data_IF_625859235117
#
_entry.id   IF_625859235117
#
_cell.length_a   1.000
_cell.length_b   1.000
_cell.length_c   1.000
_cell.angle_alpha   90.00
_cell.angle_beta   90.00
_cell.angle_gamma   90.00
#
_symmetry.space_group_name_H-M   'P 1'
#
loop_
_entity.id
_entity.type
_entity.pdbx_description
1 polymer ?
#
# COMPACT_ATOMS: atom_id res chain seq x y z
N UNK A 1 14.53 45.33 -44.17
CA UNK A 1 14.47 46.55 -43.31
C UNK A 1 14.45 46.64 -42.44
N UNK A 2 14.86 47.16 -41.23
CA UNK A 2 15.63 47.55 -39.74
C UNK A 2 15.59 46.89 -38.63
N UNK A 3 16.83 46.12 -38.75
CA UNK A 3 17.67 45.68 -37.69
C UNK A 3 17.98 46.89 -36.32
N UNK A 4 17.21 46.65 -34.66
CA UNK A 4 18.12 46.90 -33.87
C UNK A 4 18.25 46.00 -32.75
N UNK A 5 19.75 46.22 -32.45
CA UNK A 5 20.86 45.58 -31.38
C UNK A 5 20.29 46.37 -30.62
N UNK A 6 20.01 45.77 -28.85
CA UNK A 6 20.75 46.10 -27.93
C UNK A 6 21.51 45.32 -27.03
N UNK A 7 22.72 45.33 -27.03
CA UNK A 7 23.36 45.62 -26.03
C UNK A 7 23.26 45.03 -24.42
N UNK A 8 23.63 43.78 -24.30
CA UNK A 8 24.38 43.31 -22.44
C UNK A 8 25.50 44.21 -21.84
N UNK A 9 24.86 44.83 -20.72
CA UNK A 9 25.90 45.28 -19.96
C UNK A 9 25.75 44.43 -18.18
N UNK A 10 27.46 44.21 -18.31
CA UNK A 10 28.08 43.29 -17.61
C UNK A 10 28.50 44.29 -16.44
N UNK A 11 28.12 44.25 -15.41
CA UNK A 11 28.57 44.93 -14.36
C UNK A 11 29.41 44.13 -13.01
N UNK A 12 30.75 44.35 -13.11
CA UNK A 12 31.86 44.19 -12.71
C UNK A 12 31.86 44.39 -10.84
N UNK A 13 31.81 43.60 -10.28
CA UNK A 13 32.15 44.00 -8.55
C UNK A 13 33.56 43.27 -8.11
N UNK A 14 34.40 44.12 -7.79
CA UNK A 14 35.29 44.33 -7.50
C UNK A 14 35.95 43.52 -6.07
N UNK A 15 37.31 43.01 -5.59
CA UNK A 15 37.29 41.83 -4.56
C UNK A 15 38.07 43.33 -3.85
N UNK A 16 37.97 43.56 -2.72
CA UNK A 16 39.17 44.08 -1.40
C UNK A 16 38.31 43.46 -0.15
N UNK A 17 39.16 42.53 0.33
CA UNK A 17 40.86 42.26 1.12
C UNK A 17 40.90 42.77 2.38
N UNK A 18 40.87 42.25 3.52
CA UNK A 18 41.65 42.51 4.61
C UNK A 18 41.97 41.05 5.52
N UNK A 19 43.18 40.12 5.40
CA UNK A 19 43.63 39.46 6.42
C UNK A 19 43.99 40.42 7.63
N UNK A 20 43.81 39.66 9.10
CA UNK A 20 44.06 40.34 10.35
C UNK A 20 44.36 38.73 10.95
N UNK A 21 45.43 38.65 11.32
CA UNK A 21 46.14 37.45 12.19
C UNK A 21 46.58 37.57 13.89
N UNK A 22 46.13 37.28 14.08
CA UNK A 22 46.15 37.28 15.65
C UNK A 22 46.35 35.90 16.34
N UNK A 23 47.59 36.05 17.23
CA UNK A 23 48.50 35.30 17.72
C UNK A 23 48.09 34.08 18.57
N UNK A 24 49.11 32.99 18.19
CA UNK A 24 48.94 32.18 19.85
C UNK A 24 49.47 32.25 21.10
N UNK A 25 48.84 31.64 21.74
CA UNK A 25 48.72 31.24 23.35
C UNK A 25 48.51 29.98 23.94
N UNK A 26 49.66 29.56 23.93
CA UNK A 26 49.80 28.10 24.60
C UNK A 26 49.39 28.29 25.94
N UNK A 27 48.69 27.87 26.58
CA UNK A 27 48.28 27.17 28.17
C UNK A 27 48.28 25.81 27.70
N UNK A 28 49.36 25.65 28.50
CA UNK A 28 49.52 24.05 29.55
C UNK A 28 48.51 23.80 30.83
N UNK A 29 47.44 23.00 30.75
CA UNK A 29 47.05 22.68 31.55
C UNK A 29 46.79 21.13 31.85
N UNK A 30 48.00 20.56 33.05
CA UNK A 30 48.03 18.97 33.37
C UNK A 30 46.62 18.39 33.80
N UNK A 31 46.82 17.12 32.98
CA UNK A 31 45.88 16.13 33.12
C UNK A 31 45.53 15.25 34.01
N UNK A 32 45.35 15.87 35.12
CA UNK A 32 44.91 14.41 36.16
C UNK A 32 44.17 13.24 35.57
N UNK A 33 44.54 12.22 35.34
CA UNK A 33 44.24 11.07 35.01
C UNK A 33 43.10 10.08 36.00
N UNK A 34 41.55 10.97 36.22
CA UNK A 34 40.83 10.04 36.72
C UNK A 34 40.55 8.89 35.76
N UNK A 35 40.66 7.67 36.24
CA UNK A 35 40.32 6.28 35.57
C UNK A 35 38.58 6.22 35.33
N UNK A 36 37.67 7.03 35.15
CA UNK A 36 36.00 6.42 34.63
C UNK A 36 36.00 5.49 33.45
N UNK A 37 36.06 4.37 34.22
CA UNK A 37 35.52 3.23 33.32
C UNK A 37 34.33 4.24 32.72
N UNK A 38 34.04 4.17 31.57
CA UNK A 38 32.85 4.96 30.78
C UNK A 38 32.00 3.31 30.46
N UNK A 39 30.57 3.20 30.85
CA UNK A 39 30.29 2.27 30.78
C UNK A 39 30.07 1.61 28.79
N UNK A 40 30.49 0.55 28.67
CA UNK A 40 30.29 0.15 27.31
C UNK A 40 28.91 0.11 27.09
N UNK A 41 28.02 0.93 26.65
CA UNK A 41 26.81 0.56 25.86
C UNK A 41 27.48 -0.45 25.19
N UNK A 42 26.79 -1.34 25.52
CA UNK A 42 26.01 -2.57 24.76
C UNK A 42 24.94 -2.22 23.91
N UNK A 43 25.25 -2.21 22.91
CA UNK A 43 24.33 -2.15 21.65
C UNK A 43 23.46 -3.28 22.23
N UNK A 44 22.58 -2.92 22.36
CA UNK A 44 21.35 -3.95 22.83
C UNK A 44 20.74 -4.21 21.33
N UNK A 45 21.16 -5.52 20.49
CA UNK A 45 21.23 -5.45 19.50
C UNK A 45 19.35 -5.85 19.06
N UNK A 46 18.92 -4.82 18.37
CA UNK A 46 17.49 -4.88 18.10
C UNK A 46 16.55 -6.05 17.97
N UNK A 47 16.15 -6.83 19.37
CA UNK A 47 15.63 -8.34 18.92
C UNK A 47 14.68 -8.25 18.19
N UNK A 48 14.24 -6.86 17.48
CA UNK A 48 13.37 -6.75 16.51
C UNK A 48 13.64 -6.89 15.17
N UNK A 49 14.97 -7.11 15.44
CA UNK A 49 15.33 -6.89 13.83
C UNK A 49 15.67 -8.43 13.55
N UNK A 50 16.24 -8.87 14.57
CA UNK A 50 15.94 -10.27 14.61
C UNK A 50 14.86 -11.17 14.27
N UNK A 51 14.29 -10.87 14.79
CA UNK A 51 13.09 -11.49 14.85
C UNK A 51 12.01 -11.57 13.31
N UNK A 52 12.51 -10.34 12.26
CA UNK A 52 12.05 -10.11 10.92
C UNK A 52 13.18 -10.77 10.02
N UNK A 53 14.14 -10.86 10.21
CA UNK A 53 15.48 -11.64 9.57
C UNK A 53 14.85 -13.66 10.11
N UNK A 54 14.54 -13.86 10.78
CA UNK A 54 14.10 -15.20 11.12
C UNK A 54 13.30 -15.15 10.31
N UNK A 55 12.04 -14.59 10.54
CA UNK A 55 10.76 -14.61 10.07
C UNK A 55 10.80 -14.78 8.73
N UNK A 56 11.16 -13.65 8.07
CA UNK A 56 11.91 -13.83 6.47
C UNK A 56 12.52 -14.93 5.98
N UNK A 57 13.23 -15.39 6.84
CA UNK A 57 14.33 -16.63 6.33
C UNK A 57 13.32 -17.83 6.26
N UNK A 58 12.55 -18.03 7.33
CA UNK A 58 10.96 -19.09 7.88
C UNK A 58 10.43 -19.28 6.23
N UNK A 59 9.66 -17.87 6.12
CA UNK A 59 9.07 -17.56 4.87
C UNK A 59 9.97 -18.51 3.46
N UNK A 60 11.10 -17.74 3.27
CA UNK A 60 12.07 -18.61 2.05
C UNK A 60 11.86 -20.12 2.28
N UNK A 61 12.86 -20.64 3.37
CA UNK A 61 13.11 -22.00 3.79
C UNK A 61 12.09 -23.18 3.65
N UNK A 62 10.98 -22.71 4.73
CA UNK A 62 9.89 -23.36 4.94
C UNK A 62 8.65 -23.13 3.83
N UNK A 63 8.13 -22.26 4.09
CA UNK A 63 6.88 -21.63 3.04
C UNK A 63 6.87 -21.71 1.58
N UNK A 64 8.43 -21.57 1.57
CA UNK A 64 8.67 -21.52 0.23
C UNK A 64 8.70 -20.39 -0.99
N UNK A 65 8.24 -19.35 -0.57
CA UNK A 65 8.35 -18.26 -1.12
C UNK A 65 9.84 -17.70 -1.69
N UNK A 66 10.07 -17.40 -3.35
CA UNK A 66 11.02 -17.01 -3.84
C UNK A 66 11.87 -16.02 -3.15
N UNK A 67 11.24 -14.93 -2.88
CA UNK A 67 11.42 -13.83 -2.14
C UNK A 67 10.84 -13.28 -0.95
N UNK A 68 11.48 -12.98 0.05
CA UNK A 68 10.53 -11.77 0.81
C UNK A 68 11.12 -10.71 1.23
N UNK A 69 10.42 -9.43 1.72
CA UNK A 69 10.74 -8.31 1.80
C UNK A 69 10.02 -7.56 2.80
N UNK A 70 10.48 -6.78 4.26
CA UNK A 70 9.82 -6.18 4.84
C UNK A 70 10.59 -5.17 4.94
N UNK A 71 10.04 -4.07 5.41
CA UNK A 71 10.16 -2.81 5.89
C UNK A 71 9.33 -2.57 7.26
N UNK A 72 10.23 -2.12 8.28
CA UNK A 72 10.07 -1.69 9.38
C UNK A 72 9.69 -0.39 10.11
N UNK A 73 8.67 0.26 11.22
CA UNK A 73 9.64 1.61 11.58
C UNK A 73 9.33 1.62 13.37
N UNK A 74 10.03 2.15 13.73
CA UNK A 74 10.44 1.45 15.40
C UNK A 74 9.70 2.78 15.64
N UNK A 75 9.43 2.76 17.21
CA UNK A 75 9.36 4.10 17.98
C UNK A 75 10.19 4.62 17.98
N UNK A 76 11.58 4.28 17.69
CA UNK A 76 12.39 5.67 17.31
C UNK A 76 12.16 6.44 15.93
N UNK A 77 10.91 6.10 15.27
CA UNK A 77 11.06 6.24 13.66
C UNK A 77 11.91 5.85 12.97
N UNK A 78 12.90 5.02 13.33
CA UNK A 78 13.88 4.28 12.04
C UNK A 78 13.48 3.30 11.25
N UNK A 79 13.26 3.49 10.30
CA UNK A 79 13.19 2.74 9.03
C UNK A 79 14.37 1.24 8.62
N UNK A 80 13.69 0.11 8.85
CA UNK A 80 14.79 -0.81 8.41
C UNK A 80 14.07 -1.47 7.74
N UNK A 81 15.59 -2.01 6.67
CA UNK A 81 14.77 -2.98 5.49
C UNK A 81 15.77 -4.07 5.58
N UNK A 82 14.45 -5.41 5.49
CA UNK A 82 14.77 -6.99 5.26
C UNK A 82 14.95 -7.50 4.29
N UNK A 83 15.57 -8.40 3.56
CA UNK A 83 15.27 -9.08 2.69
C UNK A 83 15.72 -10.73 2.66
N UNK A 84 14.91 -11.46 2.16
CA UNK A 84 15.07 -12.82 2.10
C UNK A 84 15.20 -13.60 0.87
N UNK A 85 15.59 -14.62 0.03
CA UNK A 85 15.76 -15.57 -0.55
C UNK A 85 16.18 -15.03 -2.17
N UNK A 86 15.62 -15.19 -3.28
CA UNK A 86 16.46 -14.58 -4.04
C UNK A 86 14.93 -13.87 -5.26
N UNK A 87 15.53 -12.77 -6.06
CA UNK A 87 14.40 -12.17 -6.68
C UNK A 87 14.17 -12.56 -8.29
N UNK A 88 15.14 -13.57 -8.52
CA UNK A 88 14.99 -14.14 -9.78
C UNK A 88 15.16 -15.54 -9.49
N UNK A 89 14.28 -16.60 -9.65
CA UNK A 89 14.77 -18.09 -9.63
C UNK A 89 15.60 -19.15 -10.33
N UNK A 90 15.33 -18.16 -12.01
CA UNK A 90 16.34 -18.53 -13.04
C UNK A 90 17.84 -18.32 -12.95
N UNK A 91 18.28 -17.25 -12.39
CA UNK A 91 19.37 -16.20 -11.89
C UNK A 91 19.95 -16.22 -10.50
N UNK A 92 19.18 -16.76 -9.51
CA UNK A 92 19.53 -16.74 -8.28
C UNK A 92 19.85 -15.35 -7.83
N UNK A 93 19.71 -13.88 -8.67
CA UNK A 93 19.98 -12.71 -7.98
C UNK A 93 19.77 -12.29 -6.75
N UNK A 94 20.44 -11.44 -6.11
CA UNK A 94 19.87 -10.76 -4.79
C UNK A 94 18.72 -9.79 -5.19
N UNK A 95 17.86 -10.33 -3.86
CA UNK A 95 16.23 -9.50 -3.51
C UNK A 95 16.80 -7.94 -4.21
N UNK A 96 16.29 -6.74 -4.25
CA UNK A 96 16.45 -5.47 -4.04
C UNK A 96 16.32 -5.03 -2.62
N UNK A 97 17.35 -4.07 -2.13
CA UNK A 97 16.45 -3.74 -0.46
C UNK A 97 15.44 -2.50 -1.09
N UNK A 98 14.25 -2.96 -0.36
CA UNK A 98 12.84 -2.00 -0.53
C UNK A 98 12.58 -2.14 -1.85
N UNK A 99 12.81 -3.44 -2.77
CA UNK A 99 12.11 -3.32 -3.90
C UNK A 99 11.04 -3.11 -4.20
N UNK A 100 10.35 -2.55 -5.17
CA UNK A 100 8.99 -2.32 -5.90
C UNK A 100 8.52 -3.64 -6.08
N UNK A 101 6.97 -3.58 -6.10
CA UNK A 101 5.83 -5.02 -6.03
C UNK A 101 4.85 -4.74 -5.73
N UNK A 102 3.80 -5.02 -6.71
CA UNK A 102 2.66 -5.19 -6.89
C UNK A 102 1.67 -4.93 -5.53
N UNK A 103 1.48 -3.65 -5.18
CA UNK A 103 0.64 -3.93 -3.74
C UNK A 103 -0.84 -4.12 -3.51
N UNK A 104 -1.57 -4.90 -4.95
CA UNK A 104 -2.75 -5.17 -4.70
C UNK A 104 -3.55 -4.29 -4.15
N UNK A 105 -4.45 -4.83 -3.07
CA UNK A 105 -5.59 -4.24 -2.42
C UNK A 105 -5.23 -3.36 -1.65
N UNK A 106 -3.84 -3.05 -1.13
CA UNK A 106 -3.72 -1.71 -0.28
C UNK A 106 -3.85 -0.78 -1.39
N UNK A 107 -4.20 -0.83 -2.78
CA UNK A 107 -4.89 0.16 -3.27
C UNK A 107 -5.84 1.05 -3.27
N UNK A 108 -6.87 -0.06 -2.08
CA UNK A 108 -8.19 0.65 -1.80
C UNK A 108 -8.10 1.81 -0.67
N UNK A 109 -6.80 1.70 0.33
CA UNK A 109 -6.68 2.46 1.16
C UNK A 109 -6.50 4.01 0.58
N UNK A 110 -5.95 3.78 -0.74
CA UNK A 110 -5.05 5.38 -1.57
C UNK A 110 -6.78 5.91 -2.07
N UNK A 111 -7.50 4.75 -2.45
CA UNK A 111 -8.71 4.97 -3.34
C UNK A 111 -9.67 5.88 -1.87
N UNK A 112 -10.20 5.16 -0.81
CA UNK A 112 -10.76 5.78 0.24
C UNK A 112 -10.02 6.65 0.73
N UNK A 113 -8.96 6.80 0.91
CA UNK A 113 -8.15 8.36 0.92
C UNK A 113 -8.76 9.21 0.18
N UNK A 114 -8.87 9.39 -1.26
CA UNK A 114 -9.63 10.49 -2.05
C UNK A 114 -10.64 10.38 -2.14
N UNK A 115 -11.53 9.85 -1.71
CA UNK A 115 -12.93 9.22 -1.52
C UNK A 115 -13.41 10.16 -0.25
N UNK A 116 -12.73 10.01 0.45
CA UNK A 116 -13.02 10.78 2.29
C UNK A 116 -12.19 12.21 1.96
N UNK A 117 -11.27 12.65 1.48
CA UNK A 117 -10.98 13.65 1.07
C UNK A 117 -11.89 14.84 0.31
N UNK A 118 -12.56 14.12 -0.67
CA UNK A 118 -14.08 14.70 -1.63
C UNK A 118 -15.06 14.55 -0.40
N UNK A 119 -15.06 13.95 0.50
CA UNK A 119 -16.55 14.05 1.36
C UNK A 119 -15.63 15.54 2.05
N UNK A 120 -14.97 15.18 2.76
CA UNK A 120 -14.31 16.76 3.56
C UNK A 120 -14.61 17.94 2.81
N UNK A 121 -14.53 17.74 1.56
CA UNK A 121 -14.09 19.38 0.51
C UNK A 121 -16.02 19.53 0.34
N UNK A 122 -16.60 18.49 0.64
CA UNK A 122 -18.43 18.24 0.67
C UNK A 122 -18.73 18.02 -0.96
N UNK A 123 -18.24 17.61 -1.42
CA UNK A 123 -18.22 16.95 -2.83
C UNK A 123 -18.74 15.45 -3.01
N UNK A 124 -18.83 14.82 -1.99
CA UNK A 124 -18.64 13.59 -1.70
C UNK A 124 -19.49 13.41 -0.23
N UNK A 125 -20.72 12.71 -0.01
CA UNK A 125 -21.56 12.47 1.19
C UNK A 125 -21.68 10.96 1.15
N UNK A 126 -21.20 10.67 2.54
CA UNK A 126 -20.74 9.42 2.51
C UNK A 126 -21.89 8.82 2.59
N UNK A 127 -23.11 8.73 3.00
CA UNK A 127 -24.42 8.33 3.17
C UNK A 127 -25.17 8.77 2.51
N UNK A 128 -24.85 9.43 1.32
CA UNK A 128 -26.07 9.47 0.07
C UNK A 128 -25.60 8.06 -1.01
N UNK A 129 -26.84 8.06 -1.67
CA UNK A 129 -26.81 7.22 -2.22
C UNK A 129 -25.91 7.13 -3.94
N UNK A 130 -25.20 6.05 -4.72
CA UNK A 130 -24.03 5.85 -5.01
C UNK A 130 -24.80 6.81 -6.40
N UNK A 131 -26.19 6.55 -6.86
CA UNK A 131 -27.06 7.11 -8.07
C UNK A 131 -26.89 8.28 -8.01
N UNK A 132 -26.52 9.49 -7.26
CA UNK A 132 -26.69 11.08 -6.88
C UNK A 132 -24.86 11.08 -8.01
N UNK A 133 -24.10 10.08 -7.69
CA UNK A 133 -22.89 10.73 -8.15
C UNK A 133 -22.82 9.95 -10.04
N UNK A 134 -23.31 8.49 -9.81
CA UNK A 134 -23.52 7.90 -11.03
C UNK A 134 -24.25 7.53 -11.43
N UNK A 135 -25.75 8.37 -12.19
CA UNK A 135 -27.11 8.14 -12.12
C UNK A 135 -27.31 6.99 -13.39
N UNK A 136 -28.04 5.87 -12.95
CA UNK A 136 -28.28 5.04 -13.79
C UNK A 136 -27.91 4.02 -14.18
N UNK A 137 -26.01 3.80 -13.34
CA UNK A 137 -25.47 3.38 -14.25
C UNK A 137 -25.30 1.83 -13.35
N UNK A 138 -25.85 2.04 -11.82
CA UNK A 138 -26.06 0.68 -10.69
C UNK A 138 -27.18 0.24 -10.62
N UNK A 139 -27.42 -1.20 -11.54
CA UNK A 139 -28.43 -1.83 -11.91
C UNK A 139 -28.24 -3.23 -12.22
N UNK A 140 -28.90 -4.20 -11.31
CA UNK A 140 -28.76 -5.63 -11.99
C UNK A 140 -30.12 -6.32 -11.23
N UNK A 141 -29.99 -7.66 -11.14
CA UNK A 141 -30.84 -8.41 -10.63
C UNK A 141 -30.64 -8.41 -8.93
N UNK A 142 -31.68 -7.66 -8.06
CA UNK A 142 -31.43 -7.69 -6.61
C UNK A 142 -30.29 -5.88 -6.28
N UNK A 143 -29.74 -5.50 -7.34
CA UNK A 143 -29.01 -4.27 -7.49
C UNK A 143 -29.48 -2.94 -7.59
N UNK A 144 -29.56 -1.73 -6.91
CA UNK A 144 -30.07 -1.00 -7.11
C UNK A 144 -29.20 0.31 -6.35
N UNK A 145 -29.05 1.56 -7.38
CA UNK A 145 -27.55 2.29 -6.59
C UNK A 145 -28.40 3.32 -5.82
N UNK A 146 -29.62 3.41 -6.31
CA UNK A 146 -30.71 4.13 -4.78
C UNK A 146 -30.59 3.52 -3.10
N UNK A 147 -30.18 2.69 -2.98
CA UNK A 147 -30.01 2.09 -2.32
C UNK A 147 -28.53 1.67 -1.24
N UNK A 148 -27.78 1.65 -2.21
CA UNK A 148 -25.98 1.70 -1.90
C UNK A 148 -25.41 2.75 -1.42
N UNK A 149 -25.32 3.00 -0.32
CA UNK A 149 -24.44 4.20 -0.33
C UNK A 149 -22.83 3.79 -0.39
N UNK A 150 -22.25 5.92 -0.55
CA UNK A 150 -20.73 6.06 -0.99
C UNK A 150 -20.07 4.93 0.13
N UNK A 151 -20.48 5.35 1.72
CA UNK A 151 -20.04 4.40 2.70
C UNK A 151 -20.00 3.10 2.89
N UNK A 152 -20.94 2.17 2.50
CA UNK A 152 -21.36 0.78 2.05
C UNK A 152 -20.56 0.65 1.35
N UNK A 153 -19.98 0.94 -0.24
CA UNK A 153 -18.94 0.11 -1.01
C UNK A 153 -17.75 0.57 -0.26
N UNK A 154 -17.08 1.72 0.21
CA UNK A 154 -16.06 1.90 0.53
C UNK A 154 -15.98 0.27 2.07
N UNK A 155 -16.65 0.09 2.78
CA UNK A 155 -16.79 -0.90 3.83
C UNK A 155 -17.39 -2.02 3.05
N UNK A 156 -17.40 -2.26 2.38
CA UNK A 156 -17.70 -3.78 1.71
C UNK A 156 -19.30 -4.24 2.41
N UNK A 157 -20.05 -3.27 2.34
CA UNK A 157 -21.41 -3.56 3.09
C UNK A 157 -22.61 -3.37 1.77
N UNK A 158 -22.44 -3.16 0.75
CA UNK A 158 -22.88 -3.10 -0.65
C UNK A 158 -23.57 -4.50 -0.99
N UNK A 159 -23.74 -5.45 -1.01
CA UNK A 159 -24.27 -6.95 -1.29
C UNK A 159 -23.79 -6.77 -2.75
N UNK A 160 -23.38 -5.78 -3.44
CA UNK A 160 -22.73 -6.27 -4.74
C UNK A 160 -21.69 -7.29 -4.66
N UNK A 161 -21.95 -8.13 -5.98
CA UNK A 161 -21.19 -9.24 -6.20
C UNK A 161 -19.86 -8.68 -6.50
N UNK A 162 -18.80 -9.57 -6.29
CA UNK A 162 -17.48 -9.46 -7.07
C UNK A 162 -16.84 -9.81 -8.47
N UNK A 163 -16.69 -9.00 -9.30
CA UNK A 163 -16.52 -9.09 -10.54
C UNK A 163 -14.93 -10.38 -10.61
N UNK A 164 -14.15 -10.44 -9.85
CA UNK A 164 -13.22 -11.10 -10.13
C UNK A 164 -13.58 -12.67 -10.06
N UNK A 165 -14.66 -12.93 -9.47
CA UNK A 165 -15.34 -14.53 -9.17
C UNK A 165 -15.43 -15.22 -11.34
N UNK A 166 -15.70 -14.02 -11.91
CA UNK A 166 -16.49 -13.81 -13.15
C UNK A 166 -15.65 -13.43 -14.35
N UNK A 167 -14.31 -12.68 -14.05
CA UNK A 167 -13.24 -12.46 -15.30
C UNK A 167 -12.38 -13.46 -15.47
N UNK A 168 -11.97 -13.80 -16.64
CA UNK A 168 -10.95 -14.48 -17.21
C UNK A 168 -9.62 -14.59 -16.14
N UNK A 169 -9.22 -16.01 -15.84
CA UNK A 169 -8.18 -15.78 -15.67
C UNK A 169 -6.86 -14.75 -15.79
N UNK A 170 -6.57 -14.06 -15.17
CA UNK A 170 -5.51 -13.19 -14.91
C UNK A 170 -4.13 -13.22 -14.86
N UNK A 171 -4.16 -14.82 -14.18
CA UNK A 171 -2.83 -15.83 -14.73
C UNK A 171 -2.66 -16.15 -15.67
N UNK A 172 -3.38 -16.43 -16.75
CA UNK A 172 -3.68 -17.49 -17.58
C UNK A 172 -3.47 -16.56 -19.51
N UNK A 173 -3.87 -17.00 -20.21
CA UNK A 173 -3.70 -15.82 -21.22
C UNK A 173 -4.07 -14.57 -21.39
N UNK A 174 -5.47 -14.39 -20.40
CA UNK A 174 -5.92 -13.19 -20.61
C UNK A 174 -4.72 -11.99 -19.35
N UNK A 175 -3.62 -12.44 -18.99
CA UNK A 175 -2.70 -11.71 -18.42
C UNK A 175 -2.06 -10.51 -19.08
N UNK A 176 -2.29 -10.52 -20.60
CA UNK A 176 -1.48 -9.24 -21.33
C UNK A 176 -3.11 -8.37 -22.21
N UNK A 177 -4.13 -8.81 -21.29
CA UNK A 177 -5.30 -8.06 -21.82
C UNK A 177 -5.72 -7.20 -20.58
N UNK A 178 -5.96 -5.70 -21.32
CA UNK A 178 -6.66 -4.44 -20.91
C UNK A 178 -7.84 -4.57 -20.31
N UNK A 179 -8.54 -4.09 -19.11
CA UNK A 179 -9.90 -4.61 -19.15
C UNK A 179 -10.32 -2.90 -18.81
N UNK A 180 -11.14 -2.47 -19.42
CA UNK A 180 -11.73 -0.81 -19.14
C UNK A 180 -12.57 -1.19 -17.92
N UNK A 181 -12.61 -0.43 -16.54
CA UNK A 181 -13.50 -0.45 -15.29
C UNK A 181 -14.93 -0.35 -15.79
N UNK A 182 -15.39 0.09 -16.65
CA UNK A 182 -16.82 -0.29 -17.21
C UNK A 182 -17.05 -1.59 -17.50
N UNK A 183 -15.93 -2.32 -18.20
CA UNK A 183 -16.18 -3.93 -18.42
C UNK A 183 -16.09 -4.75 -17.10
N UNK A 184 -15.45 -4.06 -15.97
CA UNK A 184 -15.15 -4.92 -14.88
C UNK A 184 -16.80 -4.79 -14.43
N UNK A 185 -17.55 -3.57 -14.10
CA UNK A 185 -18.61 -3.24 -13.33
C UNK A 185 -19.68 -3.93 -14.08
N UNK A 186 -20.08 -3.88 -15.31
CA UNK A 186 -20.68 -4.61 -16.18
C UNK A 186 -21.04 -6.13 -15.89
N UNK A 187 -19.40 -6.54 -15.62
CA UNK A 187 -19.69 -7.91 -15.48
C UNK A 187 -20.11 -8.33 -13.88
N UNK A 188 -19.74 -7.94 -13.33
CA UNK A 188 -20.68 -7.43 -11.65
C UNK A 188 -22.06 -7.30 -11.93
N UNK A 189 -22.64 -6.53 -12.66
CA UNK A 189 -23.69 -6.24 -12.44
C UNK A 189 -24.89 -6.97 -13.26
N UNK A 190 -24.07 -7.92 -13.70
CA UNK A 190 -24.60 -9.46 -14.70
C UNK A 190 -25.35 -10.42 -13.94
N UNK A 191 -24.75 -10.62 -12.59
CA UNK A 191 -24.91 -10.89 -11.56
C UNK A 191 -25.97 -10.74 -10.46
N UNK A 192 -26.52 -11.39 -9.26
CA UNK A 192 -27.68 -11.24 -8.74
C UNK A 192 -26.70 -10.26 -7.39
N UNK A 193 -27.11 -9.62 -6.68
CA UNK A 193 -27.00 -9.15 -5.26
C UNK A 193 -26.65 -10.37 -4.58
N UNK A 194 -25.90 -10.61 -4.25
CA UNK A 194 -24.97 -11.33 -2.59
C UNK A 194 -26.07 -10.90 -1.55
N UNK A 195 -26.38 -10.03 -1.05
CA UNK A 195 -27.03 -9.47 0.12
C UNK A 195 -27.65 -7.80 0.45
N UNK A 196 -28.89 -8.00 0.38
CA UNK A 196 -29.55 -6.42 0.36
C UNK A 196 -28.31 -5.21 1.31
N UNK A 197 -28.04 -3.84 0.97
CA UNK A 197 -27.01 -3.33 1.35
C UNK A 197 -26.96 -3.00 3.12
N UNK A 198 -26.08 -3.40 3.12
CA UNK A 198 -26.26 -3.24 4.90
C UNK A 198 -26.24 -4.18 5.81
N UNK A 199 -27.14 -5.03 5.01
CA UNK A 199 -27.35 -6.55 6.74
C UNK A 199 -26.43 -7.24 6.55
N UNK A 200 -25.41 -7.30 5.37
CA UNK A 200 -23.81 -8.11 5.43
C UNK A 200 -22.96 -7.65 5.28
N UNK A 201 -21.76 -8.53 5.22
CA UNK A 201 -20.54 -7.85 5.21
C UNK A 201 -20.11 -9.12 3.90
N UNK A 202 -19.57 -8.73 2.93
CA UNK A 202 -18.97 -9.70 1.95
C UNK A 202 -18.09 -8.66 0.90
N UNK A 203 -16.55 -9.15 0.99
CA UNK A 203 -15.20 -8.56 0.29
C UNK A 203 -15.83 -8.38 -1.30
N UNK A 204 -15.89 -7.17 -1.80
CA UNK A 204 -16.17 -7.24 -3.49
C UNK A 204 -15.33 -6.16 -4.12
N UNK A 205 -14.74 -6.34 -5.15
CA UNK A 205 -13.37 -5.15 -5.85
C UNK A 205 -14.51 -4.76 -6.40
N UNK A 206 -15.74 -4.88 -6.72
CA UNK A 206 -16.45 -3.92 -7.31
C UNK A 206 -16.65 -3.03 -7.06
N UNK A 207 -17.03 -2.62 -5.71
CA UNK A 207 -16.61 -1.46 -4.51
C UNK A 207 -16.41 -0.57 -4.93
N UNK A 208 -15.00 -0.85 -5.16
CA UNK A 208 -13.45 0.12 -5.86
C UNK A 208 -13.55 0.61 -6.74
N UNK A 209 -13.94 -0.15 -7.74
CA UNK A 209 -14.37 -0.29 -9.60
C UNK A 209 -15.32 1.44 -9.35
N UNK A 210 -16.49 1.08 -8.45
CA UNK A 210 -17.33 2.13 -8.45
C UNK A 210 -16.93 3.28 -7.08
N UNK A 211 -16.15 3.40 -6.43
CA UNK A 211 -15.33 4.18 -5.85
C UNK A 211 -14.52 5.03 -6.65
N UNK A 212 -13.66 4.60 -7.65
CA UNK A 212 -12.99 4.77 -8.38
C UNK A 212 -13.53 5.45 -9.68
N UNK A 213 -14.94 5.23 -10.59
CA UNK A 213 -15.63 5.89 -10.87
C UNK A 213 -16.54 6.89 -10.77
N UNK A 214 -16.39 7.21 -9.09
CA UNK A 214 -17.40 8.16 -8.32
C UNK A 214 -16.29 9.62 -8.42
N UNK A 215 -15.03 9.22 -8.05
CA UNK A 215 -13.56 9.91 -8.03
C UNK A 215 -13.58 10.73 -9.37
N UNK A 216 -13.77 9.64 -10.24
CA UNK A 216 -13.33 10.60 -11.70
C UNK A 216 -14.47 11.56 -12.33
N UNK A 217 -16.09 11.30 -11.58
CA UNK A 217 -17.18 11.92 -11.82
C UNK A 217 -17.06 13.01 -11.49
N UNK A 218 -16.91 12.74 -9.74
CA UNK A 218 -17.17 14.38 -9.50
C UNK A 218 -15.62 14.99 -9.60
N UNK A 219 -14.26 14.44 -10.02
CA UNK A 219 -13.30 15.61 -10.21
C UNK A 219 -12.97 15.96 -11.22
N UNK A 220 -14.23 15.18 -12.20
CA UNK A 220 -13.70 15.74 -14.07
C UNK A 220 -12.43 14.64 -14.04
N UNK A 221 -11.49 14.21 -13.54
CA UNK A 221 -9.86 14.04 -13.80
C UNK A 221 -10.30 12.12 -13.66
N UNK A 222 -8.89 11.75 -14.35
CA UNK A 222 -8.72 10.53 -14.24
C UNK A 222 -7.99 9.89 -12.81
N UNK A 223 -8.58 8.91 -12.69
CA UNK A 223 -7.96 8.36 -10.91
C UNK A 223 -7.00 8.11 -11.04
N UNK A 224 -5.82 8.23 -11.77
CA UNK A 224 -4.15 7.75 -11.52
C UNK A 224 -3.79 9.08 -10.75
N UNK A 225 -4.55 10.30 -11.76
CA UNK A 225 -4.10 11.94 -11.24
C UNK A 225 -4.63 11.86 -9.91
N UNK A 226 -5.68 11.87 -9.85
CA UNK A 226 -6.38 11.97 -8.12
C UNK A 226 -5.38 11.40 -7.33
N UNK A 227 -4.30 10.09 -7.48
CA UNK A 227 -3.87 8.69 -6.41
C UNK A 227 -2.83 9.87 -6.50
N UNK A 228 -2.36 10.11 -7.64
CA UNK A 228 -1.21 10.45 -7.72
C UNK A 228 -0.92 12.09 -7.09
N UNK A 229 -1.67 13.28 -6.96
CA UNK A 229 -1.63 14.34 -6.36
C UNK A 229 -2.08 14.59 -5.53
N UNK A 230 -3.20 14.21 -5.14
CA UNK A 230 -3.78 13.90 -3.56
C UNK A 230 -2.81 13.32 -2.38
N UNK A 231 -2.03 11.63 -2.99
CA UNK A 231 -1.57 10.98 -1.59
C UNK A 231 -0.94 10.70 -2.17
N UNK A 232 -0.41 10.38 -3.43
CA UNK A 232 2.02 10.00 -3.71
C UNK A 232 2.44 11.06 -3.34
N UNK A 233 2.36 12.36 -4.31
CA UNK A 233 2.71 13.39 -4.12
C UNK A 233 2.94 14.18 -2.96
N UNK A 234 1.68 14.02 -2.42
CA UNK A 234 1.64 15.08 -1.07
C UNK A 234 2.23 14.93 0.05
N UNK A 235 2.59 13.45 0.26
CA UNK A 235 3.41 12.53 1.15
C UNK A 235 4.94 12.12 0.76
N UNK A 236 4.94 12.54 -0.62
CA UNK A 236 6.46 11.76 -0.97
C UNK A 236 6.94 10.41 -1.36
N UNK A 237 5.76 9.74 -1.56
CA UNK A 237 5.70 8.64 -1.86
C UNK A 237 6.61 8.35 -3.51
N UNK A 238 7.86 8.13 -3.37
CA UNK A 238 8.78 8.40 -4.51
C UNK A 238 8.99 6.99 -5.54
N UNK A 239 8.18 5.59 -4.77
CA UNK A 239 8.60 4.83 -5.32
C UNK A 239 7.28 4.12 -5.40
N UNK A 240 6.29 5.09 -5.16
CA UNK A 240 4.76 4.28 -5.63
C UNK A 240 3.96 5.13 -6.89
N UNK A 241 3.59 4.26 -7.77
CA UNK A 241 2.91 4.97 -9.09
C UNK A 241 1.80 4.32 -9.51
N UNK A 242 0.98 4.68 -9.99
CA UNK A 242 -0.62 4.07 -10.35
C UNK A 242 0.01 3.61 -12.36
N UNK A 243 0.05 2.15 -12.20
CA UNK A 243 0.57 1.86 -13.93
C UNK A 243 -0.71 2.70 -14.72
N UNK A 244 -0.13 2.96 -16.08
CA UNK A 244 -1.15 3.53 -17.05
C UNK A 244 -1.38 2.38 -17.94
N UNK A 245 -1.83 2.53 -19.07
CA UNK A 245 -2.76 1.38 -20.32
C UNK A 245 -1.94 0.94 -20.67
N UNK A 246 -1.71 -0.04 -20.82
CA UNK A 246 -0.77 -1.23 -21.09
C UNK A 246 0.94 -1.67 -20.53
N UNK A 247 0.51 -0.92 -19.16
CA UNK A 247 2.21 -1.03 -18.62
C UNK A 247 1.95 -2.38 -17.86
N UNK A 248 2.41 -2.86 -18.15
CA UNK A 248 2.27 -4.13 -17.19
C UNK A 248 3.88 -4.54 -16.55
N UNK A 249 4.87 -4.34 -17.12
CA UNK A 249 6.17 -4.31 -15.92
C UNK A 249 5.84 -3.57 -14.75
N UNK A 250 6.87 -3.45 -13.96
CA UNK A 250 7.52 -2.38 -12.52
C UNK A 250 8.66 -2.04 -13.36
N UNK A 251 8.70 -0.72 -12.98
CA UNK A 251 9.71 0.31 -13.13
C UNK A 251 10.81 0.24 -12.72
N UNK A 252 10.96 0.13 -11.50
CA UNK A 252 12.08 -0.02 -10.42
C UNK A 252 13.08 -1.44 -10.48
N UNK A 253 13.98 -1.08 -9.63
CA UNK A 253 14.36 -2.87 -9.28
C UNK A 253 13.11 -3.54 -8.07
N UNK A 254 13.09 -4.58 -8.66
CA UNK A 254 11.88 -5.36 -8.43
C UNK A 254 12.25 -6.97 -8.01
N UNK A 255 12.07 -7.62 -7.01
CA UNK A 255 12.35 -9.04 -7.30
C UNK A 255 10.97 -9.75 -8.44
N UNK A 256 11.06 -10.82 -9.15
CA UNK A 256 10.09 -11.11 -9.97
C UNK A 256 8.93 -11.93 -9.17
N UNK A 257 7.63 -11.68 -9.70
CA UNK A 257 6.72 -12.14 -9.18
C UNK A 257 6.20 -13.74 -9.90
N UNK A 258 5.72 -14.64 -8.79
CA UNK A 258 5.34 -15.97 -9.16
C UNK A 258 4.20 -16.25 -9.06
N UNK A 259 3.38 -17.65 -9.80
CA UNK A 259 2.18 -18.09 -9.25
C UNK A 259 1.91 -19.42 -9.21
N UNK A 260 1.82 -20.42 -8.36
CA UNK A 260 1.49 -21.39 -8.55
C UNK A 260 -0.43 -21.72 -8.45
N UNK A 261 -0.83 -22.84 -9.40
CA UNK A 261 -1.85 -22.63 -9.36
C UNK A 261 -2.79 -23.27 -8.15
N UNK A 262 -2.07 -24.51 -7.47
CA UNK A 262 -2.03 -24.79 -6.05
C UNK A 262 -0.73 -25.01 -5.39
N UNK A 263 -0.91 -25.13 -4.47
CA UNK A 263 0.48 -25.46 -3.51
C UNK A 263 1.20 -26.90 -3.77
N UNK A 264 2.57 -26.48 -4.29
CA UNK A 264 3.21 -27.48 -3.98
C UNK A 264 3.56 -27.85 -5.71
N UNK A 265 2.48 -26.49 -6.35
CA UNK A 265 2.68 -26.86 -8.49
C UNK A 265 3.95 -25.97 -8.21
N UNK A 266 4.67 -26.26 -9.87
CA UNK A 266 5.92 -25.72 -10.32
C UNK A 266 5.21 -23.91 -10.40
N UNK A 267 6.22 -22.89 -9.93
CA UNK A 267 6.17 -21.66 -9.75
C UNK A 267 6.42 -20.83 -11.20
N UNK A 268 5.73 -20.64 -11.66
CA UNK A 268 5.37 -19.81 -12.98
C UNK A 268 5.10 -18.27 -12.78
N UNK A 269 7.19 -17.67 -13.60
CA UNK A 269 7.23 -16.92 -13.66
C UNK A 269 6.11 -15.46 -14.01
N UNK A 270 5.35 -14.61 -13.45
CA UNK A 270 4.38 -14.07 -13.92
C UNK A 270 4.33 -12.52 -13.42
N UNK A 271 5.38 -11.93 -13.46
CA UNK A 271 6.18 -10.69 -13.17
C UNK A 271 5.51 -9.59 -14.31
N UNK A 272 5.44 -9.80 -15.37
CA UNK A 272 4.55 -8.96 -16.24
C UNK A 272 3.13 -9.66 -16.78
N UNK A 273 2.33 -8.89 -16.61
CA UNK A 273 0.55 -8.49 -16.67
C UNK A 273 -0.14 -7.20 -16.62
N UNK A 274 -0.95 -7.33 -17.19
CA UNK A 274 -1.65 -6.11 -17.58
C UNK A 274 -2.85 -5.93 -16.35
N UNK A 275 -1.84 -4.80 -14.84
CA UNK A 275 -2.81 -4.71 -13.72
C UNK A 275 -4.29 -3.74 -13.55
N UNK A 276 -4.46 -3.92 -15.40
CA UNK A 276 -6.44 -3.39 -15.59
C UNK A 276 -7.19 -3.76 -14.68
N UNK A 277 -7.23 -5.07 -14.54
CA UNK A 277 -8.52 -5.98 -14.00
C UNK A 277 -8.61 -5.37 -12.66
N UNK A 278 -7.59 -5.17 -11.66
CA UNK A 278 -7.26 -4.51 -10.18
C UNK A 278 -7.71 -3.26 -10.59
N UNK A 279 -7.31 -2.15 -11.07
CA UNK A 279 -7.87 -0.76 -11.11
C UNK A 279 -8.02 -0.16 -9.90
N UNK A 280 -9.06 0.92 -9.37
CA UNK A 280 -8.83 1.29 -8.21
C UNK A 280 -9.38 0.70 -7.27
N UNK A 281 -9.07 -1.21 -7.82
CA UNK A 281 -8.84 -1.94 -6.18
C UNK A 281 -7.70 -2.48 -6.16
N UNK A 282 -6.82 -2.70 -7.16
CA UNK A 282 -5.69 -3.78 -6.91
C UNK A 282 -4.58 -2.70 -7.20
N UNK A 283 -4.60 -1.81 -8.76
CA UNK A 283 -3.37 -1.72 -9.45
C UNK A 283 -2.04 -0.92 -9.36
N UNK A 284 -1.67 -0.41 -8.11
CA UNK A 284 -0.66 0.04 -7.67
C UNK A 284 0.57 -0.52 -7.79
N UNK A 285 1.68 0.17 -8.10
CA UNK A 285 2.83 -0.76 -7.71
C UNK A 285 3.34 0.35 -5.91
N UNK A 286 4.18 0.25 -5.32
CA UNK A 286 4.58 0.58 -4.33
C UNK A 286 5.84 -0.15 -3.67
N UNK A 287 6.82 -0.08 -2.65
CA UNK A 287 8.08 -0.50 -1.89
C UNK A 287 7.01 -1.13 -0.37
N UNK A 288 7.56 -1.80 0.20
CA UNK A 288 7.12 -2.14 1.85
C UNK A 288 7.27 -0.35 2.24
N UNK A 289 8.54 0.07 2.01
CA UNK A 289 8.54 1.46 3.15
C UNK A 289 7.63 2.48 2.59
N UNK A 290 7.32 2.41 1.42
CA UNK A 290 6.71 3.37 0.98
C UNK A 290 4.85 3.14 1.52
N UNK A 291 4.57 1.83 1.34
CA UNK A 291 3.47 1.38 2.42
C UNK A 291 3.15 1.96 3.33
N UNK A 292 4.70 1.59 4.29
CA UNK A 292 4.58 2.06 5.63
C UNK A 292 4.40 3.57 5.77
N UNK A 293 4.84 4.53 5.25
CA UNK A 293 4.76 5.68 5.43
C UNK A 293 3.30 6.25 4.93
N UNK A 294 3.06 5.82 3.70
CA UNK A 294 1.54 5.89 3.63
C UNK A 294 0.49 5.63 4.73
N UNK A 295 0.68 4.22 5.16
CA UNK A 295 -0.62 4.35 6.44
C UNK A 295 0.01 5.56 7.46
N UNK A 296 1.39 5.62 7.87
CA UNK A 296 1.70 6.11 9.19
C UNK A 296 0.61 7.79 8.54
N UNK A 297 1.13 8.21 7.53
CA UNK A 297 0.84 9.47 7.36
C UNK A 297 -0.63 9.94 7.03
N UNK A 298 -1.28 8.78 6.80
CA UNK A 298 -3.01 8.53 7.08
C UNK A 298 -3.25 8.67 8.39
N UNK A 299 -3.03 7.54 9.49
CA UNK A 299 -3.20 7.67 10.78
C UNK A 299 -2.88 8.52 11.20
N UNK A 300 -1.82 9.45 11.33
CA UNK A 300 -1.49 10.74 11.48
C UNK A 300 -1.76 11.62 11.30
N UNK A 301 -2.85 11.74 10.26
CA UNK A 301 -4.13 12.62 10.30
C UNK A 301 -3.18 13.84 9.12
N UNK A 302 -2.14 13.17 8.06
CA UNK A 302 -1.48 13.88 7.29
C UNK A 302 -2.51 14.42 6.22
N UNK A 303 -2.85 12.95 5.87
CA UNK A 303 -4.05 12.94 4.57
C UNK A 303 -5.39 13.28 4.35
N UNK A 304 -5.76 13.36 5.85
CA UNK A 304 -7.42 13.40 6.20
C UNK A 304 -7.45 14.19 7.70
N UNK A 305 -8.84 15.62 7.35
CA UNK A 305 -9.30 15.92 8.90
C UNK A 305 -9.56 14.66 9.29
N UNK A 306 -9.49 15.28 11.11
CA UNK A 306 -9.60 14.10 12.03
C UNK A 306 -11.41 13.73 12.06
N UNK A 307 -11.96 15.17 11.11
CA UNK A 307 -13.22 13.73 11.16
C UNK A 307 -13.38 13.14 9.85
N UNK A 308 -12.92 12.95 8.64
CA UNK A 308 -12.47 12.44 7.95
C UNK A 308 -11.89 11.05 8.05
N UNK A 309 -10.80 11.28 9.05
CA UNK A 309 -10.34 9.61 9.77
C UNK A 309 -10.66 9.61 10.73
N UNK A 310 -11.52 9.50 11.17
CA UNK A 310 -12.77 9.06 12.53
C UNK A 310 -13.45 8.46 11.91
N UNK A 311 -14.53 8.95 10.48
CA UNK A 311 -15.00 8.61 9.53
C UNK A 311 -14.27 6.86 8.57
N UNK A 312 -13.23 6.87 8.63
CA UNK A 312 -12.36 5.93 7.85
C UNK A 312 -12.05 4.64 8.98
N UNK A 313 -11.92 5.27 10.36
CA UNK A 313 -11.89 4.19 11.63
C UNK A 313 -13.22 3.08 12.20
N UNK A 314 -14.32 3.98 11.61
CA UNK A 314 -15.35 3.53 11.81
C UNK A 314 -15.51 2.41 11.21
N UNK A 315 -15.91 1.05 11.73
CA UNK A 315 -15.50 -0.61 11.57
C UNK A 315 -16.65 -0.70 11.35
N UNK A 316 -16.69 -2.00 10.42
CA UNK A 316 -18.36 -3.46 10.41
C UNK A 316 -17.40 -4.43 10.65
N UNK A 317 -18.04 -5.05 11.65
CA UNK A 317 -17.55 -6.66 11.83
C UNK A 317 -17.46 -7.25 10.58
N UNK A 318 -16.56 -8.10 10.49
CA UNK A 318 -15.96 -9.52 9.61
C UNK A 318 -16.64 -10.24 10.12
N UNK A 319 -17.17 -11.11 9.76
CA UNK A 319 -17.59 -12.98 9.28
C UNK A 319 -16.19 -13.55 9.52
N UNK A 320 -15.99 -14.36 9.99
CA UNK A 320 -14.89 -15.34 10.51
C UNK A 320 -14.87 -15.87 9.00
N UNK A 321 -15.74 -16.42 8.45
CA UNK A 321 -16.12 -17.33 6.66
C UNK A 321 -15.46 -16.16 5.96
N UNK A 322 -14.95 -15.13 6.14
CA UNK A 322 -14.45 -13.95 5.32
C UNK A 322 -13.16 -14.23 5.11
N UNK A 323 -12.36 -15.24 5.88
CA UNK A 323 -10.91 -15.94 5.23
C UNK A 323 -9.96 -15.00 6.01
N UNK A 324 -9.90 -13.39 6.50
CA UNK A 324 -8.95 -12.50 6.58
C UNK A 324 -8.55 -12.16 8.20
N UNK A 325 -9.07 -13.26 8.82
CA UNK A 325 -8.24 -13.54 9.78
C UNK A 325 -9.38 -13.27 11.34
N UNK A 326 -9.00 -13.88 12.38
CA UNK A 326 -9.82 -13.98 13.62
C UNK A 326 -9.96 -12.45 14.51
N UNK A 327 -11.10 -11.81 14.58
CA UNK A 327 -11.33 -10.71 15.15
C UNK A 327 -10.52 -9.47 14.31
N UNK A 328 -10.63 -9.44 13.07
CA UNK A 328 -10.51 -8.43 12.45
C UNK A 328 -11.79 -7.63 11.86
N UNK A 329 -11.59 -6.34 11.44
CA UNK A 329 -12.89 -5.47 11.66
C UNK A 329 -12.65 -4.98 9.91
N UNK A 330 -13.61 -3.68 9.27
CA UNK A 330 -12.70 -3.16 8.48
C UNK A 330 -13.67 -2.19 8.00
N UNK A 331 -13.15 -1.09 8.00
CA UNK A 331 -13.26 0.44 8.31
C UNK A 331 -13.45 0.92 6.74
N UNK A 332 -13.45 2.13 6.06
CA UNK A 332 -13.48 2.21 5.10
C UNK A 332 -11.94 2.55 4.56
N UNK A 333 -11.55 1.13 3.54
CA UNK A 333 -10.49 0.96 3.14
C UNK A 333 -9.62 0.83 3.74
N UNK A 334 -9.65 0.38 5.04
CA UNK A 334 -8.96 0.25 6.14
C UNK A 334 -9.19 -1.02 6.90
N UNK A 335 -8.17 -2.34 7.34
CA UNK A 335 -8.23 -3.06 8.28
C UNK A 335 -8.21 -2.67 9.33
N UNK A 336 -8.93 -3.27 10.67
CA UNK A 336 -8.15 -3.29 12.04
C UNK A 336 -8.43 -4.55 12.69
N UNK A 337 -6.81 -5.26 12.71
CA UNK A 337 -6.65 -6.27 13.39
C UNK A 337 -5.81 -6.27 14.90
N UNK A 338 -6.50 -7.29 15.95
CA UNK A 338 -6.49 -7.27 17.25
C UNK A 338 -4.46 -7.53 16.63
N UNK A 339 -3.79 -7.37 17.44
CA UNK A 339 -2.23 -7.86 17.68
C UNK A 339 -2.27 -9.06 19.34
N UNK A 340 -1.64 -10.04 19.00
CA UNK A 340 -0.95 -10.78 19.96
C UNK A 340 -0.26 -10.42 21.40
N UNK A 341 0.19 -9.44 21.17
CA UNK A 341 0.71 -8.90 22.23
C UNK A 341 -0.28 -7.21 23.13
N UNK A 342 -1.83 -7.41 22.40
CA UNK A 342 -2.35 -6.38 22.79
C UNK A 342 -2.64 -4.96 22.16
N UNK A 343 -3.90 -4.32 22.13
CA UNK A 343 -4.12 -3.42 21.23
C UNK A 343 -4.64 -4.29 19.61
N UNK A 344 -4.40 -2.87 18.74
CA UNK A 344 -4.94 -3.26 17.27
C UNK A 344 -3.83 -2.31 16.05
N UNK A 345 -3.44 -3.02 15.67
CA UNK A 345 -3.43 -2.58 14.02
C UNK A 345 -3.76 -2.06 12.59
N UNK A 346 -3.63 -1.16 12.06
CA UNK A 346 -4.65 -0.73 11.06
C UNK A 346 -3.65 -0.73 9.87
N UNK A 347 -4.29 -1.30 9.05
CA UNK A 347 -3.60 -1.14 7.43
C UNK A 347 -4.50 -1.94 6.63
N UNK A 348 -3.88 -2.92 5.37
CA UNK A 348 -4.67 -3.75 4.34
C UNK A 348 -3.60 -4.87 4.02
N UNK A 349 -4.04 -5.40 3.91
CA UNK A 349 -3.41 -6.59 2.74
C UNK A 349 -3.45 -6.09 1.06
N UNK A 350 -2.44 -7.21 0.61
CA UNK A 350 -2.99 -7.27 -0.88
C UNK A 350 -2.43 -8.69 -1.98
N UNK A 351 -3.18 -8.95 -2.34
CA UNK A 351 -3.19 -10.09 -3.16
C UNK A 351 -3.07 -9.86 -4.35
N UNK A 352 -2.33 -9.85 -5.35
CA UNK A 352 -2.49 -10.09 -6.69
C UNK A 352 -1.29 -11.14 -7.24
N UNK A 353 -1.82 -11.52 -8.26
CA UNK A 353 -0.95 -13.08 -9.29
C UNK A 353 0.68 -12.40 -9.34
N UNK A 354 1.37 -13.06 -8.47
CA UNK A 354 2.95 -12.41 -7.91
C UNK A 354 3.23 -12.13 -6.93
N UNK A 355 2.50 -11.36 -6.12
CA UNK A 355 2.79 -10.87 -5.01
C UNK A 355 2.33 -11.00 -4.36
N UNK A 356 2.20 -11.15 -2.80
CA UNK A 356 1.43 -11.07 -1.66
C UNK A 356 1.91 -9.90 -0.71
N UNK A 357 1.17 -8.66 -0.09
CA UNK A 357 1.71 -7.40 0.83
C UNK A 357 0.62 -7.65 2.00
N UNK A 358 1.59 -7.60 3.31
CA UNK A 358 1.00 -7.17 4.34
C UNK A 358 1.35 -6.04 5.05
N UNK A 359 0.26 -4.98 5.43
CA UNK A 359 0.70 -4.14 6.34
C UNK A 359 0.12 -3.82 7.32
N UNK A 360 0.55 -3.50 8.44
CA UNK A 360 0.17 -2.71 10.14
C UNK A 360 0.69 -1.62 10.05
N UNK A 361 0.17 -0.85 10.87
CA UNK A 361 0.40 0.22 11.93
C UNK A 361 -0.56 0.31 12.78
N UNK A 362 0.72 0.71 14.12
CA UNK A 362 -0.29 0.57 15.44
C UNK A 362 -0.56 2.05 15.94
N UNK A 363 -1.23 2.60 16.95
CA UNK A 363 -1.45 3.67 17.59
C UNK A 363 -0.39 4.69 18.17
N UNK A 364 0.92 3.98 18.38
CA UNK A 364 2.12 4.16 19.27
C UNK A 364 3.11 4.37 17.41
N UNK A 365 2.76 3.98 16.65
CA UNK A 365 3.79 4.81 15.42
C UNK A 365 4.77 4.13 14.56
N UNK A 366 4.52 2.14 15.48
CA UNK A 366 4.85 1.26 14.71
C UNK A 366 4.62 0.89 13.61
N UNK A 367 5.16 0.62 12.47
CA UNK A 367 4.83 0.47 11.03
C UNK A 367 5.93 -0.82 10.40
N UNK A 368 4.99 -1.89 9.84
CA UNK A 368 5.86 -3.02 9.43
C UNK A 368 5.35 -2.98 8.26
N UNK A 369 5.65 -3.67 7.19
CA UNK A 369 4.82 -4.30 5.70
C UNK A 369 5.77 -5.76 5.16
N UNK A 370 5.46 -6.29 5.20
CA UNK A 370 6.26 -7.91 4.69
C UNK A 370 5.12 -7.93 3.47
N UNK A 371 6.53 -8.29 2.46
CA UNK A 371 5.95 -8.57 0.97
C UNK A 371 6.34 -9.86 0.18
N UNK A 372 5.82 -10.52 -0.29
CA UNK A 372 6.53 -12.23 -0.30
C UNK A 372 5.94 -12.15 -1.84
N UNK A 373 6.80 -12.94 -2.68
CA UNK A 373 7.02 -12.92 -4.05
C UNK A 373 6.20 -14.25 -4.65
N UNK A 374 5.14 -14.35 -4.30
CA UNK A 374 4.05 -15.46 -4.88
C UNK A 374 2.92 -15.11 -4.19
N UNK A 375 1.78 -15.31 -5.29
CA UNK A 375 0.35 -15.53 -5.07
C UNK A 375 -0.50 -16.07 -5.38
N UNK A 376 -0.98 -17.14 -4.79
CA UNK A 376 -0.45 -18.65 -5.43
C UNK A 376 0.15 -19.20 -3.99
N UNK A 377 -0.04 -19.44 -3.02
CA UNK A 377 0.99 -19.66 -1.97
C UNK A 377 1.68 -21.14 -2.55
N UNK A 378 3.29 -20.90 -2.15
CA UNK A 378 3.73 -22.03 -2.66
C UNK A 378 3.34 -23.66 -1.30
N UNK A 379 3.07 -23.09 -0.19
CA UNK A 379 2.31 -24.25 0.69
C UNK A 379 1.60 -23.01 1.52
N UNK A 380 0.26 -24.21 1.57
CA UNK A 380 -1.25 -24.11 2.85
C UNK A 380 -0.96 -22.99 3.55
N UNK A 381 0.73 -23.03 4.66
CA UNK A 381 0.53 -22.41 6.02
C UNK A 381 1.20 -20.71 5.59
N UNK A 382 1.89 -20.69 4.24
CA UNK A 382 2.25 -18.91 3.85
C UNK A 382 1.70 -17.91 3.78
N UNK A 383 0.15 -17.49 3.91
CA UNK A 383 -0.42 -16.81 4.30
C UNK A 383 -0.69 -16.17 5.44
N UNK A 384 -0.75 -17.60 6.33
CA UNK A 384 -0.83 -17.42 7.69
C UNK A 384 0.47 -17.32 8.39
N UNK A 385 1.54 -17.61 8.17
CA UNK A 385 3.04 -17.35 8.64
C UNK A 385 3.10 -15.69 8.01
N UNK A 386 2.70 -15.41 6.94
CA UNK A 386 2.95 -14.02 6.74
C UNK A 386 2.32 -13.42 7.86
N UNK A 387 1.34 -13.78 7.80
CA UNK A 387 -0.03 -12.88 9.04
C UNK A 387 1.32 -12.60 10.30
N UNK A 388 1.21 -13.86 10.49
CA UNK A 388 2.37 -14.31 11.87
C UNK A 388 3.59 -13.35 12.36
N UNK A 389 4.34 -13.07 11.08
CA UNK A 389 5.65 -12.14 10.96
C UNK A 389 5.16 -10.86 11.40
N UNK A 390 4.05 -10.22 10.68
CA UNK A 390 3.78 -9.16 11.06
C UNK A 390 2.96 -8.62 11.88
N UNK A 391 2.00 -9.86 12.90
CA UNK A 391 1.83 -9.59 14.58
C UNK A 391 3.56 -9.53 15.09
N UNK A 392 4.31 -10.60 14.52
CA UNK A 392 5.43 -10.43 15.64
C UNK A 392 6.18 -9.25 15.21
N UNK A 393 6.56 -8.83 14.32
CA UNK A 393 7.18 -7.56 14.25
C UNK A 393 6.76 -6.04 14.75
N UNK A 394 5.27 -6.28 14.60
CA UNK A 394 4.47 -4.95 15.67
C UNK A 394 4.77 -5.18 17.08
N UNK A 395 5.05 -6.51 17.53
CA UNK A 395 4.73 -6.41 18.99
C UNK A 395 6.07 -6.15 19.35
N UNK A 396 7.17 -6.10 19.16
CA UNK A 396 8.31 -6.00 19.47
C UNK A 396 8.86 -4.24 19.31
#
# INVERSE_FOLDING_TARGET
MLDRSRRVRRVRVSASGRRRMIAMGAVMAAALAVGGALPSSTTQADGSGDAVRKGLDRLVHEDRYPAALAATIGRDGRVHHFTAGVADLRTGAKVPVDGQVRAGSNTKAFTATVVLQLAGEGKVALDAPIERYLPGLVRGEGIDGRRITVRQLLQHTSGLPDYTDFIADPTGKARHTYVRPRALLDTALAHKAVFAPGTSWAYSNTNYVLAGLLIEKVTGRPLAEQLTRRVIDRIGLRHTYFPGVGDEGIREAHPQGYFAAKPGRPLENITELDPSWGWAAGQLISTPSDLNRFFTALLDGELLEPAQLAQMRTTAKVPESAGIGPGVRYGLGVTSAPLSCGGRSWGHGGDIPGYATRTGVTDDGRAVTVAVTADGPPTEQGPAAVLALLDAALCT
#
